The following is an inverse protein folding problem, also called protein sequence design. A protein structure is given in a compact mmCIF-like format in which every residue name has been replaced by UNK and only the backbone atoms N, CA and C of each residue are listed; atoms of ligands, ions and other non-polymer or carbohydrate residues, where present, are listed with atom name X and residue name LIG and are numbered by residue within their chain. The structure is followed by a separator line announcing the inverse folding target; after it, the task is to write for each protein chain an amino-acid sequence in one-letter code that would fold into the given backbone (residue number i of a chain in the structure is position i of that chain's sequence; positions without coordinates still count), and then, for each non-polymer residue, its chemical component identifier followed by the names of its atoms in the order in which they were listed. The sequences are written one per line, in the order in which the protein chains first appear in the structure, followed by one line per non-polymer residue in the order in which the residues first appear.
data_IF_571122761105
#
_entry.id   IF_571122761105
#
_cell.length_a   1.000
_cell.length_b   1.000
_cell.length_c   1.000
_cell.angle_alpha   90.00
_cell.angle_beta   90.00
_cell.angle_gamma   90.00
#
_symmetry.space_group_name_H-M   'P 1'
#
loop_
_entity.id
_entity.type
_entity.pdbx_description
1 polymer ?
#
# COMPACT_ATOMS: atom_id res chain seq x y z
N UNK A 1 44.60 -6.26 -1.71
CA UNK A 1 44.15 -4.73 -2.45
C UNK A 1 44.32 -3.51 -2.75
N UNK A 2 44.85 -3.56 -4.09
CA UNK A 2 45.81 -2.22 -4.32
C UNK A 2 44.98 -0.90 -3.85
N UNK A 3 46.01 -0.42 -3.12
CA UNK A 3 45.77 0.97 -2.12
C UNK A 3 44.82 2.21 -2.58
N UNK A 4 44.81 1.97 -3.93
CA UNK A 4 43.89 3.01 -5.15
C UNK A 4 42.47 2.72 -4.86
N UNK A 5 42.17 1.00 -4.60
CA UNK A 5 40.87 0.74 -5.09
C UNK A 5 39.77 1.53 -3.59
N UNK A 6 40.52 1.08 -2.52
CA UNK A 6 40.40 1.48 -1.09
C UNK A 6 40.08 3.00 -0.90
N UNK A 7 40.48 4.12 -1.31
CA UNK A 7 40.73 5.35 -1.32
C UNK A 7 39.35 5.60 -2.73
N UNK A 8 39.32 4.88 -3.66
CA UNK A 8 38.16 5.45 -4.40
C UNK A 8 36.92 5.08 -3.99
N UNK A 9 36.79 3.96 -3.19
CA UNK A 9 35.36 3.51 -2.21
C UNK A 9 35.31 4.08 -1.24
N UNK A 10 35.75 4.84 -0.10
CA UNK A 10 36.41 5.97 0.26
C UNK A 10 35.37 7.29 0.05
N UNK A 11 36.38 7.62 -1.44
CA UNK A 11 35.81 8.56 -2.37
C UNK A 11 34.49 8.64 -2.42
N UNK A 12 33.91 7.67 -3.42
CA UNK A 12 32.53 7.35 -3.33
C UNK A 12 31.49 7.37 -2.46
N UNK A 13 31.71 7.07 -1.33
CA UNK A 13 30.93 6.62 -0.26
C UNK A 13 30.86 8.20 0.53
N UNK A 14 31.30 8.96 0.40
CA UNK A 14 31.58 10.18 1.31
C UNK A 14 31.02 11.25 0.36
N UNK A 15 30.93 10.85 -1.48
CA UNK A 15 30.40 11.96 -1.80
C UNK A 15 29.28 11.70 -2.73
N UNK A 16 28.66 10.74 -2.71
CA UNK A 16 27.48 9.86 -3.19
C UNK A 16 26.86 10.08 -1.77
N UNK A 17 27.09 9.96 -0.37
CA UNK A 17 26.51 10.31 1.14
C UNK A 17 26.34 11.59 0.91
N UNK A 18 27.07 12.54 0.96
CA UNK A 18 26.64 13.85 1.57
C UNK A 18 25.92 14.24 0.10
N UNK A 19 25.95 14.23 -1.16
CA UNK A 19 25.04 14.96 -1.94
C UNK A 19 23.96 14.16 -2.14
N UNK A 20 23.58 12.75 -2.06
CA UNK A 20 22.27 12.06 -1.76
C UNK A 20 21.59 11.78 -0.60
N UNK A 21 22.59 12.28 0.57
CA UNK A 21 21.73 12.57 2.12
C UNK A 21 20.53 13.11 2.26
N UNK A 22 20.96 14.28 1.70
CA UNK A 22 19.21 15.33 2.10
C UNK A 22 18.36 14.88 1.19
N UNK A 23 18.37 14.23 -0.27
CA UNK A 23 16.54 13.65 -0.29
C UNK A 23 16.74 12.44 0.53
N UNK A 24 17.84 11.83 0.35
CA UNK A 24 17.60 10.13 1.31
C UNK A 24 16.84 10.73 2.42
N UNK A 25 17.06 11.61 3.22
CA UNK A 25 16.88 12.30 4.36
C UNK A 25 15.53 11.81 4.26
N UNK A 26 14.89 12.92 3.18
CA UNK A 26 13.53 13.26 3.15
C UNK A 26 12.80 12.43 2.55
N UNK A 27 13.32 11.50 1.64
CA UNK A 27 11.92 10.21 1.52
C UNK A 27 12.34 8.98 2.70
N UNK A 28 13.21 9.03 3.38
CA UNK A 28 13.21 7.69 4.72
C UNK A 28 12.49 8.86 5.83
N UNK A 29 12.67 10.09 5.92
CA UNK A 29 11.69 10.78 6.98
C UNK A 29 9.64 10.41 6.56
N UNK A 30 9.63 10.84 4.93
CA UNK A 30 8.30 10.84 4.69
C UNK A 30 7.49 9.55 4.41
N UNK A 31 8.63 8.46 4.17
CA UNK A 31 8.52 6.88 3.57
C UNK A 31 8.28 6.22 5.70
N UNK A 32 8.50 6.68 6.68
CA UNK A 32 8.52 6.37 8.39
C UNK A 32 7.14 7.07 8.21
N UNK A 33 6.86 8.51 7.97
CA UNK A 33 5.26 9.01 8.69
C UNK A 33 4.61 8.38 7.39
N UNK A 34 4.72 7.72 6.31
CA UNK A 34 3.68 7.42 5.47
C UNK A 34 3.20 5.84 6.41
N UNK A 35 3.91 5.37 6.94
CA UNK A 35 3.27 3.96 7.99
C UNK A 35 2.47 4.78 8.42
N UNK A 36 2.00 6.42 9.58
CA UNK A 36 1.22 6.29 9.99
C UNK A 36 0.08 7.21 8.59
N UNK A 37 -0.24 6.55 7.75
CA UNK A 37 -1.25 7.48 7.36
C UNK A 37 -2.91 7.30 7.57
N UNK A 38 -2.56 6.42 7.65
CA UNK A 38 -4.19 6.53 8.75
C UNK A 38 -4.77 7.80 10.20
N UNK A 39 -4.00 7.71 11.28
CA UNK A 39 -3.45 7.82 11.96
C UNK A 39 -3.71 9.59 12.15
N UNK A 40 -2.52 9.77 10.99
CA UNK A 40 -2.52 11.20 10.34
C UNK A 40 -3.52 11.41 9.91
N UNK A 41 -3.85 10.98 8.89
CA UNK A 41 -5.36 11.69 8.16
C UNK A 41 -6.52 11.53 9.01
N UNK A 42 -6.62 10.84 10.43
CA UNK A 42 -7.76 10.76 11.44
C UNK A 42 -7.44 11.94 11.91
N UNK A 43 -5.96 12.39 12.72
CA UNK A 43 -5.90 13.48 13.23
C UNK A 43 -6.03 14.86 12.68
N UNK A 44 -6.01 14.62 11.27
CA UNK A 44 -5.68 15.84 10.25
C UNK A 44 -7.50 15.77 10.10
N UNK A 45 -8.54 15.03 10.19
CA UNK A 45 -9.59 15.15 9.54
C UNK A 45 -10.72 14.58 10.68
N UNK A 46 -11.06 15.48 11.97
CA UNK A 46 -11.86 14.91 13.19
C UNK A 46 -12.81 14.45 12.40
N UNK A 47 -13.54 15.31 11.37
CA UNK A 47 -14.87 15.07 11.39
C UNK A 47 -15.47 13.37 10.50
N UNK A 48 -14.16 12.52 10.58
CA UNK A 48 -14.16 11.39 9.96
C UNK A 48 -14.07 10.69 11.61
N UNK A 49 -15.69 10.68 12.22
CA UNK A 49 -15.27 9.90 13.57
C UNK A 49 -15.36 8.05 13.14
N UNK A 50 -15.19 7.89 14.01
CA UNK A 50 -15.32 6.09 14.26
C UNK A 50 -17.12 5.70 13.93
N UNK A 51 -16.86 4.91 13.21
CA UNK A 51 -17.95 3.45 12.90
C UNK A 51 -18.84 3.62 14.07
N UNK A 52 -20.13 3.81 13.41
CA UNK A 52 -21.32 2.94 14.41
C UNK A 52 -22.27 2.37 13.94
N UNK A 53 -21.91 2.02 12.53
CA UNK A 53 -23.11 1.17 11.51
C UNK A 53 -22.44 -0.44 11.40
N UNK A 54 -23.59 -1.06 11.26
CA UNK A 54 -23.29 -2.89 11.17
C UNK A 54 -22.74 -2.74 9.75
N UNK A 55 -21.63 -4.01 10.20
CA UNK A 55 -20.78 -4.05 8.47
C UNK A 55 -22.20 -4.56 7.32
N UNK A 56 -23.57 -5.13 7.35
CA UNK A 56 -23.86 -5.61 7.18
C UNK A 56 -24.78 -4.88 6.08
N UNK A 57 -25.23 -3.49 6.95
CA UNK A 57 -25.77 -2.03 6.42
C UNK A 57 -24.86 -1.57 5.86
N UNK A 58 -23.86 -1.60 5.63
CA UNK A 58 -22.44 -0.45 4.98
C UNK A 58 -22.77 -1.52 3.54
N UNK A 59 -22.48 -2.82 3.81
CA UNK A 59 -22.62 -3.64 2.33
C UNK A 59 -24.20 -3.18 1.34
N UNK A 60 -24.84 -3.39 2.01
CA UNK A 60 -26.03 -2.98 1.17
C UNK A 60 -26.71 -2.05 0.63
N UNK A 61 -25.85 -0.75 1.93
CA UNK A 61 -25.95 0.61 1.25
C UNK A 61 -25.34 0.83 0.00
N UNK A 62 -24.06 0.34 0.06
CA UNK A 62 -22.89 -0.27 -1.13
C UNK A 62 -23.47 -0.49 -2.55
N UNK A 63 -24.11 -1.66 -2.21
CA UNK A 63 -24.60 -2.36 -3.45
C UNK A 63 -25.73 -1.60 -3.98
N UNK A 64 -26.54 -0.61 -2.99
CA UNK A 64 -28.11 -0.39 -3.43
C UNK A 64 -27.42 1.02 -4.73
N UNK A 65 -26.41 1.36 -3.80
CA UNK A 65 -26.06 2.87 -4.65
C UNK A 65 -25.21 2.34 -5.88
N UNK A 66 -24.54 1.59 -6.21
CA UNK A 66 -23.49 0.77 -7.12
C UNK A 66 -24.63 0.20 -7.89
N UNK A 67 -25.84 -0.11 -8.06
CA UNK A 67 -26.82 -0.53 -8.77
C UNK A 67 -27.55 0.31 -9.48
N UNK A 68 -27.77 2.13 -9.02
CA UNK A 68 -28.59 2.47 -9.32
C UNK A 68 -27.41 3.64 -9.85
N UNK A 69 -26.24 3.84 -9.57
CA UNK A 69 -25.26 5.13 -10.12
C UNK A 69 -24.40 4.46 -11.03
N UNK A 70 -24.14 2.90 -11.35
CA UNK A 70 -23.12 2.10 -11.67
C UNK A 70 -23.25 0.74 -12.11
N UNK A 71 -25.08 0.68 -12.70
CA UNK A 71 -25.45 -0.88 -12.85
C UNK A 71 -24.56 -1.42 -14.44
N UNK A 72 -24.15 -0.43 -15.17
CA UNK A 72 -23.44 -0.43 -15.87
C UNK A 72 -21.68 -0.86 -16.39
N UNK A 73 -21.24 -1.14 -14.97
CA UNK A 73 -19.35 -1.00 -14.78
C UNK A 73 -19.31 -2.36 -14.94
N UNK A 74 -17.88 -2.32 -15.31
CA UNK A 74 -17.25 -3.52 -15.51
C UNK A 74 -16.63 -4.63 -14.29
N UNK A 75 -16.76 -3.37 -13.66
CA UNK A 75 -15.74 -3.97 -11.89
C UNK A 75 -16.63 -2.99 -10.95
N UNK A 76 -16.97 -3.56 -9.65
CA UNK A 76 -17.20 -2.80 -8.73
C UNK A 76 -16.39 -3.41 -7.59
N UNK A 77 -15.40 -2.81 -6.70
CA UNK A 77 -14.74 -2.99 -5.93
C UNK A 77 -15.67 -1.89 -4.40
N UNK A 78 -16.07 -2.58 -3.23
CA UNK A 78 -16.76 -2.19 -2.03
C UNK A 78 -14.95 -2.21 -0.85
N UNK A 79 -14.98 -0.84 -0.48
CA UNK A 79 -13.77 -1.28 0.35
C UNK A 79 -14.46 -0.56 1.89
N UNK A 80 -14.71 -1.63 2.56
CA UNK A 80 -14.95 -1.47 3.90
C UNK A 80 -14.30 -0.77 4.73
N UNK A 81 -14.68 0.19 5.70
CA UNK A 81 -13.40 0.68 6.89
C UNK A 81 -13.54 -0.74 8.16
N UNK A 82 -12.06 -0.70 8.42
CA UNK A 82 -11.20 -1.36 9.82
C UNK A 82 -10.95 -0.83 10.59
N UNK A 83 -10.96 -1.32 11.74
CA UNK A 83 -10.37 -0.90 12.76
C UNK A 83 -9.33 0.27 12.70
N UNK A 84 -8.17 0.01 11.54
CA UNK A 84 -7.05 1.04 11.56
C UNK A 84 -7.52 2.02 10.89
N UNK A 85 -8.76 1.80 9.78
CA UNK A 85 -8.74 2.75 8.97
C UNK A 85 -10.24 3.10 8.40
N UNK A 86 -10.39 4.31 9.42
CA UNK A 86 -12.40 3.90 8.88
C UNK A 86 -12.82 4.72 7.98
N UNK A 87 -12.36 4.20 6.83
CA UNK A 87 -12.52 4.81 5.40
C UNK A 87 -13.15 3.95 4.00
N UNK A 88 -14.71 4.07 4.29
CA UNK A 88 -15.58 3.69 3.71
C UNK A 88 -15.87 3.88 2.18
N UNK A 89 -15.48 3.67 1.10
CA UNK A 89 -15.74 3.90 -0.28
C UNK A 89 -16.12 2.92 -1.54
N UNK A 90 -16.69 3.59 -2.10
CA UNK A 90 -16.77 2.45 -3.20
C UNK A 90 -16.21 3.10 -4.74
N UNK A 91 -15.97 1.90 -5.52
CA UNK A 91 -14.93 2.22 -6.87
C UNK A 91 -16.08 1.08 -8.03
N UNK A 92 -15.89 2.04 -8.78
CA UNK A 92 -16.25 1.25 -10.10
C UNK A 92 -15.40 1.67 -11.23
N UNK A 93 -15.55 0.85 -12.33
CA UNK A 93 -14.54 0.66 -13.70
C UNK A 93 -15.89 0.69 -14.81
N UNK A 94 -15.34 1.79 -15.30
CA UNK A 94 -16.27 1.95 -16.70
C UNK A 94 -15.08 2.58 -18.10
N UNK A 95 -15.10 1.13 -18.54
CA UNK A 95 -14.00 1.46 -19.69
C UNK A 95 -12.61 1.34 -19.22
N UNK A 96 -12.69 2.59 -19.55
CA UNK A 96 -11.11 3.08 -18.93
C UNK A 96 -11.12 4.22 -18.08
N UNK A 97 -11.91 4.58 -17.26
CA UNK A 97 -12.46 5.40 -16.34
C UNK A 97 -12.84 4.91 -15.05
N UNK A 98 -12.34 5.00 -13.87
CA UNK A 98 -11.90 5.08 -12.63
C UNK A 98 -12.91 6.22 -11.48
N UNK A 99 -14.29 5.80 -11.43
CA UNK A 99 -14.30 6.76 -10.46
C UNK A 99 -14.53 5.97 -8.88
N UNK A 100 -14.78 6.87 -8.09
CA UNK A 100 -14.40 6.65 -6.79
C UNK A 100 -14.96 7.85 -5.70
N UNK A 101 -15.90 6.91 -4.88
CA UNK A 101 -16.86 7.92 -3.86
C UNK A 101 -16.80 7.61 -2.53
N UNK A 102 -16.28 7.96 -1.91
CA UNK A 102 -16.96 8.27 -0.40
C UNK A 102 -17.63 8.35 0.41
N UNK A 103 -18.28 7.44 1.05
CA UNK A 103 -19.48 7.89 2.13
C UNK A 103 -19.06 7.92 3.83
N UNK A 104 -19.39 8.53 4.15
CA UNK A 104 -19.75 8.74 5.69
C UNK A 104 -20.05 7.76 6.40
N UNK A 105 -19.42 7.41 7.41
CA UNK A 105 -19.60 5.85 7.94
C UNK A 105 -20.75 5.93 9.20
N UNK A 106 -21.40 6.95 9.37
CA UNK A 106 -22.64 7.00 10.34
C UNK A 106 -23.38 7.79 9.86
N UNK A 107 -23.55 8.53 8.76
CA UNK A 107 -24.98 9.14 7.99
C UNK A 107 -25.05 8.26 7.00
N UNK A 108 -24.56 7.11 5.78
CA UNK A 108 -23.81 6.59 4.85
C UNK A 108 -24.68 8.15 3.72
N UNK A 109 -24.47 9.04 3.35
CA UNK A 109 -24.19 10.10 3.14
C UNK A 109 -22.88 10.54 2.18
N UNK A 110 -22.98 11.07 0.87
CA UNK A 110 -21.97 11.06 0.39
C UNK A 110 -21.26 12.09 0.66
N UNK A 111 -19.68 11.90 1.05
CA UNK A 111 -18.82 12.52 1.69
C UNK A 111 -18.07 13.66 0.86
N UNK A 112 -18.18 14.66 1.57
CA UNK A 112 -17.88 15.82 0.52
C UNK A 112 -16.22 15.68 0.00
N UNK A 113 -15.52 16.12 -0.58
CA UNK A 113 -14.02 15.68 -1.30
C UNK A 113 -13.44 17.42 -0.15
N UNK A 114 -12.61 16.74 0.57
CA UNK A 114 -11.84 17.53 1.37
C UNK A 114 -10.44 18.25 0.65
N UNK A 115 -10.08 19.47 0.88
CA UNK A 115 -9.13 19.87 0.84
C UNK A 115 -7.52 19.36 0.88
N UNK A 116 -7.44 18.48 2.13
CA UNK A 116 -6.30 18.21 2.93
C UNK A 116 -6.14 16.69 2.58
N UNK A 117 -5.12 15.97 2.16
CA UNK A 117 -4.38 14.87 1.68
C UNK A 117 -4.17 14.25 2.90
N UNK A 118 -4.22 14.76 3.65
CA UNK A 118 -3.89 13.96 5.19
C UNK A 118 -2.82 13.03 5.58
N UNK A 119 -2.40 12.12 6.15
CA UNK A 119 -1.26 11.45 5.56
C UNK A 119 -0.89 10.82 4.58
N UNK A 120 -1.64 11.02 3.21
CA UNK A 120 -1.57 10.56 2.08
C UNK A 120 -0.18 12.08 1.41
N UNK A 121 -0.34 12.68 2.03
CA UNK A 121 0.52 13.63 1.30
C UNK A 121 2.29 13.02 1.54
N UNK A 122 2.44 12.65 2.94
CA UNK A 122 3.45 12.10 3.44
C UNK A 122 4.15 10.59 2.09
N UNK A 123 2.91 9.50 1.99
CA UNK A 123 2.90 8.59 0.88
C UNK A 123 3.19 9.30 -0.31
N UNK A 124 2.53 10.19 -0.53
CA UNK A 124 2.65 10.57 -1.88
C UNK A 124 4.23 11.36 -2.25
N UNK A 125 4.81 12.13 -1.38
CA UNK A 125 6.08 12.32 -1.18
C UNK A 125 7.08 11.58 -1.54
N UNK A 126 6.74 10.08 -0.33
CA UNK A 126 8.00 9.32 -0.53
C UNK A 126 8.30 8.93 -1.98
N UNK A 127 7.16 8.48 -2.77
CA UNK A 127 7.49 7.95 -3.83
C UNK A 127 7.05 8.66 -5.26
N UNK A 128 6.55 10.28 -5.09
CA UNK A 128 6.58 10.76 -6.02
C UNK A 128 7.51 12.48 -6.13
N UNK A 129 7.67 12.35 -4.74
CA UNK A 129 8.16 14.03 -4.30
C UNK A 129 7.74 15.15 -4.58
N UNK A 130 6.06 14.28 -4.22
CA UNK A 130 4.95 15.59 -5.26
C UNK A 130 5.18 16.04 -6.58
N UNK A 131 5.99 15.41 -7.28
CA UNK A 131 6.25 16.00 -8.65
C UNK A 131 5.36 15.14 -9.47
N UNK A 132 4.34 16.57 -10.58
CA UNK A 132 3.35 15.30 -11.26
C UNK A 132 3.71 14.32 -12.43
N UNK A 133 3.18 13.30 -13.14
CA UNK A 133 3.74 12.34 -13.80
C UNK A 133 4.70 11.32 -13.01
N UNK A 134 5.47 11.31 -14.20
CA UNK A 134 6.81 9.94 -13.69
C UNK A 134 8.30 10.28 -12.93
N UNK A 135 8.43 12.29 -13.22
CA UNK A 135 9.83 12.20 -13.11
C UNK A 135 9.92 12.37 -11.59
N UNK A 136 9.50 12.71 -10.50
CA UNK A 136 9.65 11.81 -8.89
C UNK A 136 9.84 10.75 -9.32
N UNK A 137 9.23 9.46 -9.62
CA UNK A 137 9.85 8.53 -9.35
C UNK A 137 10.96 7.57 -9.93
N UNK A 138 11.12 8.54 -10.79
CA UNK A 138 12.40 8.11 -11.55
C UNK A 138 14.04 8.32 -10.29
N UNK A 139 13.61 10.32 -9.91
CA UNK A 139 14.43 10.39 -8.85
C UNK A 139 14.40 9.73 -7.86
N UNK A 140 13.31 9.49 -7.29
CA UNK A 140 13.12 7.96 -6.02
C UNK A 140 14.26 7.29 -6.51
N UNK A 141 13.99 6.19 -7.79
CA UNK A 141 14.80 5.54 -7.77
C UNK A 141 16.18 5.51 -7.94
N UNK A 142 16.49 6.53 -8.41
CA UNK A 142 17.74 6.90 -9.19
C UNK A 142 18.76 7.30 -7.53
N UNK A 143 17.73 7.80 -6.74
CA UNK A 143 18.46 7.70 -5.22
C UNK A 143 18.39 6.77 -4.78
N UNK A 144 17.75 5.22 -4.63
CA UNK A 144 17.88 3.89 -4.14
C UNK A 144 19.16 3.58 -4.78
N UNK A 145 19.29 3.59 -6.19
CA UNK A 145 20.61 3.28 -6.52
C UNK A 145 21.42 3.63 -6.10
N UNK A 146 22.05 4.57 -5.77
CA UNK A 146 23.17 5.83 -5.38
C UNK A 146 23.05 5.14 -3.78
N UNK A 147 22.15 4.77 -2.96
CA UNK A 147 22.05 4.49 -1.67
C UNK A 147 22.20 2.99 -1.70
N UNK A 148 21.95 1.97 -2.66
CA UNK A 148 22.17 0.72 -2.65
C UNK A 148 24.27 0.64 -2.82
N UNK A 149 24.66 1.72 -4.08
CA UNK A 149 26.12 1.96 -4.14
C UNK A 149 26.46 2.38 -2.79
N UNK A 150 26.60 3.08 -1.94
CA UNK A 150 26.67 4.02 -0.92
C UNK A 150 26.86 2.87 0.22
N UNK A 151 25.29 1.97 0.51
CA UNK A 151 25.96 0.62 1.39
C UNK A 151 26.89 0.04 0.56
N UNK A 152 26.73 -0.73 -0.16
CA UNK A 152 28.01 -1.60 -0.31
C UNK A 152 29.60 -0.62 -0.19
N UNK A 153 29.62 -0.16 -1.00
CA UNK A 153 30.95 1.16 -0.83
C UNK A 153 31.32 1.67 0.96
N UNK A 154 30.07 1.46 1.83
CA UNK A 154 30.60 1.53 3.22
C UNK A 154 30.93 0.33 3.63
N UNK A 155 30.12 -0.49 3.27
CA UNK A 155 30.65 -1.99 4.25
C UNK A 155 31.94 -2.60 4.08
N UNK A 156 32.42 -2.13 2.79
CA UNK A 156 34.02 -2.16 1.90
C UNK A 156 34.71 -1.16 2.82
N UNK A 157 34.85 0.18 3.42
CA UNK A 157 35.06 1.77 4.00
C UNK A 157 35.49 0.97 5.32
N UNK A 158 34.34 1.04 6.22
CA UNK A 158 34.03 0.36 7.12
C UNK A 158 34.60 -1.11 8.19
N UNK A 159 35.06 -2.49 6.99
CA UNK A 159 35.66 -3.26 7.88
C UNK A 159 36.21 -3.38 8.72
N UNK A 160 36.89 -2.47 9.34
CA UNK A 160 37.83 -2.55 10.34
C UNK A 160 36.71 -2.28 11.63
N UNK A 161 35.68 -2.02 11.47
CA UNK A 161 34.64 -1.26 12.98
C UNK A 161 34.03 -2.49 13.29
N UNK A 162 33.70 -3.80 12.89
CA UNK A 162 33.53 -4.97 12.91
C UNK A 162 34.17 -5.77 14.52
N UNK A 163 35.49 -5.35 14.12
CA UNK A 163 36.66 -5.68 15.03
C UNK A 163 36.59 -4.92 16.05
N UNK A 164 36.04 -3.66 16.37
CA UNK A 164 36.31 -2.98 17.20
C UNK A 164 34.78 -2.33 18.04
N UNK A 165 33.89 -2.95 17.53
CA UNK A 165 32.43 -3.00 18.17
C UNK A 165 31.74 -2.93 18.89
N UNK A 166 32.39 -2.88 20.11
CA UNK A 166 32.03 -2.70 21.35
C UNK A 166 32.39 -1.30 22.04
N UNK A 167 33.70 -0.83 21.87
CA UNK A 167 34.34 0.09 22.14
C UNK A 167 33.82 1.60 22.07
N UNK A 168 32.78 2.21 22.58
CA UNK A 168 32.44 3.41 22.53
C UNK A 168 33.16 4.36 23.31
N UNK A 169 33.46 5.72 22.56
CA UNK A 169 34.56 6.36 22.78
C UNK A 169 33.89 8.25 22.90
N UNK A 170 33.11 8.09 24.19
CA UNK A 170 32.40 9.17 24.07
C UNK A 170 33.06 10.75 24.39
N UNK A 171 34.44 10.80 24.85
CA UNK A 171 35.51 11.84 25.15
C UNK A 171 35.61 12.45 24.05
N UNK A 172 35.10 12.41 22.95
CA UNK A 172 35.44 13.34 21.40
C UNK A 172 34.34 13.26 20.75
N UNK A 173 33.61 14.82 20.91
CA UNK A 173 32.15 14.27 19.63
C UNK A 173 32.43 13.89 18.56
N UNK A 174 33.32 14.44 17.97
CA UNK A 174 33.24 13.90 16.23
C UNK A 174 33.89 12.68 16.04
N UNK A 175 34.49 11.70 17.23
CA UNK A 175 34.80 10.55 16.79
C UNK A 175 33.26 9.54 17.66
N UNK A 176 32.51 10.58 18.13
CA UNK A 176 31.27 9.49 18.65
C UNK A 176 30.48 9.62 17.95
N UNK A 177 29.83 10.82 17.04
CA UNK A 177 29.48 10.88 15.77
C UNK A 177 29.46 9.70 14.37
N UNK A 178 30.85 9.80 14.22
CA UNK A 178 31.56 8.72 13.32
C UNK A 178 30.97 7.18 13.84
N UNK A 179 31.43 6.87 14.62
CA UNK A 179 30.93 5.45 15.60
C UNK A 179 29.77 5.13 16.05
N UNK A 180 28.52 6.39 16.12
CA UNK A 180 27.00 6.13 15.74
C UNK A 180 26.82 5.91 14.64
N UNK A 181 27.28 6.70 13.70
CA UNK A 181 26.94 6.57 12.26
C UNK A 181 27.30 4.79 12.24
N UNK A 182 28.26 4.64 12.14
CA UNK A 182 28.58 3.30 11.92
C UNK A 182 27.79 1.97 12.80
N UNK A 183 27.51 2.40 13.81
CA UNK A 183 26.44 1.38 13.99
C UNK A 183 24.85 1.81 13.64
N UNK A 184 24.62 2.78 13.69
CA UNK A 184 23.51 2.88 13.19
C UNK A 184 23.06 2.15 11.60
N UNK A 185 24.31 2.53 10.93
CA UNK A 185 24.36 2.09 9.60
C UNK A 185 24.72 0.52 9.64
N UNK A 186 25.27 -0.13 10.24
CA UNK A 186 24.99 -1.51 10.26
C UNK A 186 23.67 -2.24 11.42
N UNK A 187 22.78 -1.54 12.37
CA UNK A 187 21.77 -1.90 12.60
C UNK A 187 20.81 -2.15 11.96
N UNK A 188 20.45 -0.76 10.65
CA UNK A 188 19.63 -0.66 9.88
C UNK A 188 19.91 -1.32 8.33
N UNK A 189 21.22 -1.56 8.22
CA UNK A 189 21.69 -2.10 7.07
C UNK A 189 20.94 -3.21 5.96
N UNK A 190 20.47 -4.25 6.27
CA UNK A 190 19.31 -4.83 5.97
C UNK A 190 18.10 -4.65 5.92
N UNK A 191 17.68 -3.55 6.50
CA UNK A 191 16.33 -3.05 6.08
C UNK A 191 16.20 -1.90 5.07
N UNK A 192 17.65 -1.41 5.16
CA UNK A 192 18.20 -0.49 4.60
C UNK A 192 18.30 -1.22 2.74
N UNK A 193 18.84 -2.26 2.54
CA UNK A 193 19.32 -3.16 1.51
C UNK A 193 17.85 -3.42 0.66
N UNK A 194 16.60 -4.22 1.73
CA UNK A 194 15.26 -4.50 1.31
C UNK A 194 14.59 -3.65 0.60
N UNK A 195 14.93 -2.34 1.80
CA UNK A 195 14.18 -0.82 0.87
C UNK A 195 14.45 -0.42 -0.31
N UNK A 196 15.71 -0.69 -0.65
CA UNK A 196 16.21 0.01 -1.76
C UNK A 196 15.88 -0.90 -2.83
N UNK A 197 16.06 -2.28 -2.90
CA UNK A 197 15.76 -3.19 -3.52
C UNK A 197 14.61 -3.37 -4.03
N UNK A 198 13.34 -3.19 -3.09
CA UNK A 198 12.14 -3.04 -3.29
C UNK A 198 11.61 -1.91 -3.62
N UNK A 199 11.78 -0.87 -3.37
CA UNK A 199 11.87 0.54 -4.67
C UNK A 199 12.04 0.64 -5.63
N UNK A 200 13.27 -0.36 -5.93
CA UNK A 200 13.43 -0.22 -7.74
C UNK A 200 13.27 -1.61 -8.37
N UNK A 201 13.16 -2.30 -7.54
CA UNK A 201 11.85 -3.70 -8.13
C UNK A 201 10.09 -3.09 -8.06
N UNK A 202 9.42 -2.24 -7.36
CA UNK A 202 8.28 -1.92 -7.72
C UNK A 202 8.58 -1.11 -9.10
N UNK A 203 8.98 -0.36 -9.61
CA UNK A 203 9.22 0.07 -10.61
C UNK A 203 10.32 -0.35 -11.97
N UNK A 204 10.59 -1.57 -11.69
CA UNK A 204 11.41 -1.89 -12.52
C UNK A 204 10.75 -1.64 -14.45
N UNK A 205 9.14 -2.38 -14.26
CA UNK A 205 8.56 -2.29 -15.73
C UNK A 205 8.99 -0.82 -16.16
N UNK A 206 9.26 -0.12 -15.43
CA UNK A 206 8.73 1.47 -15.48
C UNK A 206 10.40 1.87 -16.14
N UNK A 207 11.38 1.24 -15.57
CA UNK A 207 12.61 1.27 -16.21
C UNK A 207 13.33 1.31 -17.36
N UNK A 208 12.61 -0.83 -17.70
CA UNK A 208 12.92 -1.09 -18.79
C UNK A 208 11.35 -1.49 -19.33
N UNK A 209 10.89 -0.57 -19.99
CA UNK A 209 10.00 -0.34 -20.74
C UNK A 209 9.84 -1.31 -21.94
N UNK A 210 11.54 -1.40 -22.66
CA UNK A 210 11.52 -2.32 -24.27
C UNK A 210 11.46 -3.71 -23.47
N UNK A 211 11.34 -4.08 -22.18
CA UNK A 211 11.41 -5.81 -21.81
C UNK A 211 9.75 -6.13 -21.60
N UNK A 212 8.75 -5.24 -21.32
CA UNK A 212 7.37 -4.99 -21.24
C UNK A 212 6.79 -5.06 -22.87
N UNK A 213 7.60 -4.34 -23.64
CA UNK A 213 6.60 -3.96 -25.04
C UNK A 213 7.33 -4.77 -25.77
N UNK A 214 8.48 -5.63 -25.64
CA UNK A 214 8.87 -6.89 -26.92
C UNK A 214 8.07 -8.07 -26.28
N UNK A 215 7.86 -8.29 -25.01
CA UNK A 215 7.26 -9.56 -24.43
C UNK A 215 5.92 -9.92 -24.39
N UNK A 216 5.22 -8.10 -24.42
CA UNK A 216 3.73 -8.53 -24.06
C UNK A 216 2.92 -7.43 -25.28
N UNK A 217 1.63 -8.01 -26.07
CA UNK A 217 1.20 -7.31 -26.47
C UNK A 217 0.62 -6.21 -26.00
N UNK A 218 0.64 -5.86 -24.72
CA UNK A 218 -0.18 -4.34 -24.07
C UNK A 218 1.23 -4.10 -23.00
N UNK A 219 2.31 -4.20 -23.72
CA UNK A 219 3.44 -3.62 -23.00
C UNK A 219 3.24 -3.90 -21.13
N UNK A 220 3.52 -2.67 -20.44
CA UNK A 220 3.29 -2.65 -18.92
C UNK A 220 2.33 -2.89 -18.59
N UNK A 221 1.31 -2.85 -19.43
CA UNK A 221 -0.25 -3.25 -19.24
C UNK A 221 -0.56 -4.64 -19.41
N UNK A 222 -0.10 -5.42 -20.14
CA UNK A 222 -0.23 -6.63 -20.59
C UNK A 222 0.80 -7.75 -19.17
N UNK A 223 1.84 -7.26 -19.03
CA UNK A 223 2.56 -7.61 -17.99
C UNK A 223 2.24 -7.77 -16.35
N UNK A 224 1.41 -6.23 -15.71
CA UNK A 224 0.69 -6.32 -14.75
C UNK A 224 -0.77 -6.80 -14.36
N UNK A 225 -1.50 -6.83 -15.67
CA UNK A 225 -2.50 -8.06 -16.08
C UNK A 225 -2.13 -9.68 -15.93
N UNK A 226 -0.82 -10.00 -15.92
CA UNK A 226 -0.40 -11.41 -15.54
C UNK A 226 -0.06 -11.34 -14.14
N UNK A 227 0.62 -10.18 -13.46
CA UNK A 227 1.01 -10.23 -12.05
C UNK A 227 -0.12 -10.00 -10.84
N UNK A 228 -1.10 -9.42 -11.54
CA UNK A 228 -1.61 -9.36 -10.29
C UNK A 228 -2.86 -10.28 -10.79
N UNK A 229 -3.12 -11.49 -10.08
CA UNK A 229 -4.34 -12.18 -9.97
C UNK A 229 -5.61 -11.33 -9.73
N UNK A 230 -6.71 -11.53 -10.86
CA UNK A 230 -7.72 -10.69 -10.70
C UNK A 230 -8.42 -11.79 -9.85
N UNK A 231 -9.40 -11.51 -8.76
CA UNK A 231 -9.99 -12.30 -7.90
C UNK A 231 -10.66 -13.11 -9.14
N UNK A 232 -11.19 -14.32 -8.81
CA UNK A 232 -11.32 -15.54 -9.48
C UNK A 232 -13.05 -14.84 -9.25
N UNK A 233 -13.51 -14.69 -10.74
CA UNK A 233 -15.11 -13.87 -10.88
C UNK A 233 -15.80 -15.04 -10.31
N UNK A 234 -16.81 -14.69 -9.28
CA UNK A 234 -17.86 -15.49 -8.77
C UNK A 234 -18.42 -15.92 -9.89
N UNK A 235 -18.94 -17.02 -9.76
CA UNK A 235 -20.36 -17.55 -10.63
C UNK A 235 -21.64 -16.90 -10.51
N UNK A 236 -22.26 -16.71 -11.83
CA UNK A 236 -23.49 -15.79 -11.07
C UNK A 236 -24.18 -16.73 -10.07
N UNK A 237 -24.42 -16.18 -9.07
CA UNK A 237 -25.33 -16.16 -7.81
C UNK A 237 -26.46 -17.57 -9.01
N UNK A 238 -26.88 -18.72 -8.36
CA UNK A 238 -27.98 -19.31 -9.14
C UNK A 238 -29.11 -18.50 -7.78
N UNK A 239 -29.94 -17.96 -9.47
CA UNK A 239 -31.23 -17.75 -8.93
C UNK A 239 -31.86 -18.53 -8.03
N UNK A 240 -32.09 -18.23 -6.79
CA UNK A 240 -32.93 -18.90 -5.62
C UNK A 240 -33.75 -19.63 -6.35
N UNK A 241 -34.30 -21.07 -6.97
CA UNK A 241 -35.16 -21.46 -7.82
C UNK A 241 -36.59 -21.45 -6.18
N UNK A 242 -37.88 -20.53 -6.83
CA UNK A 242 -38.54 -21.42 -6.14
C UNK A 242 -38.70 -20.51 -4.71
N UNK A 243 -38.73 -19.56 -4.13
CA UNK A 243 -39.29 -18.85 -2.89
C UNK A 243 -40.79 -18.59 -3.96
N UNK A 244 -41.93 -20.39 -4.82
CA UNK A 244 -42.89 -19.78 -4.82
C UNK A 244 -43.79 -19.68 -3.57
N UNK A 245 -45.32 -18.86 -3.81
CA UNK A 245 -46.00 -18.78 -2.97
C UNK A 245 -47.08 -19.40 -3.25
N UNK A 246 -46.72 -20.77 -2.82
CA UNK A 246 -48.45 -21.06 -3.00
C UNK A 246 -49.17 -22.39 -2.07
N UNK A 247 -50.36 -21.88 -0.97
CA UNK A 247 -51.20 -23.67 -0.46
C UNK A 247 -50.56 -23.69 0.16
N UNK A 248 -50.91 -22.90 1.95
CA UNK A 248 -51.71 -23.54 2.76
C UNK A 248 -52.87 -23.94 2.98
N UNK A 249 -53.30 -25.31 2.64
CA UNK A 249 -54.67 -26.08 2.42
C UNK A 249 -54.21 -26.91 3.99
N UNK A 250 -55.18 -26.78 4.41
CA UNK A 250 -55.03 -27.83 6.06
C UNK A 250 -55.41 -29.12 5.63
N UNK A 251 -54.73 -30.40 5.30
CA UNK A 251 -55.09 -31.39 5.38
C UNK A 251 -55.98 -32.07 6.16
N UNK A 252 -57.19 -33.01 5.90
CA UNK A 252 -57.69 -33.17 6.54
C UNK A 252 -57.36 -34.70 7.05
N UNK A 253 -56.81 -35.21 8.42
CA UNK A 253 -56.03 -36.18 8.49
C UNK A 253 -57.38 -37.12 9.44
N UNK A 254 -58.03 -38.00 8.77
CA UNK A 254 -59.33 -38.80 9.41
C UNK A 254 -58.47 -39.95 9.58
N UNK A 255 -58.36 -40.65 10.85
CA UNK A 255 -57.21 -41.28 11.75
C UNK A 255 -58.97 -42.51 12.49
N UNK A 256 -58.96 -42.75 12.27
CA UNK A 256 -59.93 -44.58 12.50
C UNK A 256 -58.92 -45.09 13.32
N UNK A 257 -59.74 -45.36 14.58
CA UNK A 257 -59.31 -46.71 15.45
C UNK A 257 -60.49 -46.44 16.89
N UNK A 258 -60.65 -47.43 17.16
CA UNK A 258 -61.93 -48.24 18.23
C UNK A 258 -61.04 -48.51 19.51
N UNK A 259 -61.52 -48.25 20.67
CA UNK A 259 -61.67 -48.87 21.84
C UNK A 259 -62.21 -47.56 22.81
N UNK A 260 -63.64 -48.04 23.76
CA UNK A 260 -64.15 -49.43 24.23
C UNK A 260 -65.55 -49.51 24.53
N UNK A 261 -66.33 -50.66 24.70
CA UNK A 261 -67.50 -50.85 25.48
C UNK A 261 -66.91 -51.20 26.85
N UNK A 262 -67.70 -50.28 27.82
CA UNK A 262 -68.66 -51.08 28.97
C UNK A 262 -68.80 -50.03 30.16
#
# INVERSE_FOLDING_TARGET
MKATFRKSMIWLHTYLGVFCGWLLFAIFVTGTLSYFTPEMTRYLMPERHVISLPQDTLIDHSFAFLKENASDADEWRVHLPTDRNAHWYVQWRKDKSRKKVTFNADTAALEKEMETKGGLFFRNFHYTLQLRGYGGRYIVGIAAMAMLLAIFTGIFTHRRFFRDFFTLRPHKLKKWLTDFHALAGILTLPFCIMICVSGIFIYAIMYMPYAANSHFERGEKGVNKQIIPSLALLPPAQKSAGADANTNKPNNLNTSKNMARA
#
